data_IF_347033690325
#
_entry.id   IF_347033690325
#
_cell.length_a   1.000
_cell.length_b   1.000
_cell.length_c   1.000
_cell.angle_alpha   90.00
_cell.angle_beta   90.00
_cell.angle_gamma   90.00
#
_symmetry.space_group_name_H-M   'P 1'
#
loop_
_entity.id
_entity.type
_entity.pdbx_description
1 polymer ?
#
# COMPACT_ATOMS: atom_id res chain seq x y z
N UNK A 1 -30.16 22.09 -9.66
CA UNK A 1 -29.69 21.39 -8.30
C UNK A 1 -28.49 20.24 -8.70
N UNK A 2 -27.45 20.67 -8.28
CA UNK A 2 -26.35 19.60 -8.78
C UNK A 2 -27.07 18.10 -7.77
N UNK A 3 -27.16 17.36 -8.64
CA UNK A 3 -27.40 15.78 -7.55
C UNK A 3 -25.92 15.45 -7.61
N UNK A 4 -25.25 15.35 -6.22
CA UNK A 4 -24.15 14.88 -5.76
C UNK A 4 -24.33 13.33 -6.18
N UNK A 5 -23.61 13.17 -7.06
CA UNK A 5 -23.55 11.50 -7.60
C UNK A 5 -22.90 10.34 -6.31
N UNK A 6 -23.58 9.76 -5.16
CA UNK A 6 -22.64 9.55 -4.16
C UNK A 6 -22.88 7.99 -4.93
N UNK A 7 -21.88 7.22 -4.66
CA UNK A 7 -21.64 5.61 -5.70
C UNK A 7 -20.60 5.19 -4.24
N UNK A 8 -20.43 3.78 -4.53
CA UNK A 8 -19.93 3.13 -3.42
C UNK A 8 -18.13 2.82 -3.81
N UNK A 9 -18.24 3.43 -4.83
CA UNK A 9 -16.64 3.68 -5.80
C UNK A 9 -16.89 4.43 -7.35
N UNK A 10 -15.58 4.86 -7.61
CA UNK A 10 -15.84 5.55 -8.63
C UNK A 10 -16.01 4.88 -9.80
N UNK A 11 -15.60 3.59 -9.79
CA UNK A 11 -15.99 2.45 -10.60
C UNK A 11 -17.53 2.14 -11.35
N UNK A 12 -18.63 2.41 -9.84
CA UNK A 12 -19.53 2.15 -9.72
C UNK A 12 -20.26 3.99 -10.32
N UNK A 13 -19.86 5.14 -9.81
CA UNK A 13 -20.33 6.04 -10.32
C UNK A 13 -19.99 6.38 -11.91
N UNK A 14 -18.85 5.52 -12.46
CA UNK A 14 -18.46 5.82 -13.99
C UNK A 14 -19.82 5.15 -14.66
N UNK A 15 -20.14 3.85 -14.34
CA UNK A 15 -21.04 2.88 -14.48
C UNK A 15 -22.38 3.64 -14.87
N UNK A 16 -22.82 4.31 -14.03
CA UNK A 16 -23.90 4.90 -13.87
C UNK A 16 -24.16 6.31 -14.86
N UNK A 17 -23.09 6.65 -15.02
CA UNK A 17 -22.62 7.79 -15.73
C UNK A 17 -21.39 8.16 -16.75
N UNK A 18 -21.70 7.45 -17.76
CA UNK A 18 -20.36 6.71 -18.94
C UNK A 18 -19.40 8.34 -19.12
N UNK A 19 -20.32 9.69 -19.17
CA UNK A 19 -19.51 11.02 -19.39
C UNK A 19 -19.00 11.40 -18.66
N UNK A 20 -18.99 10.96 -17.23
CA UNK A 20 -18.37 11.80 -15.71
C UNK A 20 -17.20 12.23 -16.01
N UNK A 21 -16.39 13.63 -15.48
CA UNK A 21 -15.12 13.50 -15.70
C UNK A 21 -14.25 12.97 -14.98
N UNK A 22 -13.18 13.38 -14.84
CA UNK A 22 -12.35 12.89 -13.56
C UNK A 22 -12.20 14.40 -12.72
N UNK A 23 -12.04 13.88 -11.41
CA UNK A 23 -11.95 14.85 -10.37
C UNK A 23 -12.36 14.15 -9.24
N UNK A 24 -12.57 14.90 -8.35
CA UNK A 24 -13.00 14.54 -6.70
C UNK A 24 -14.32 14.68 -6.65
N UNK A 25 -14.55 13.36 -5.65
CA UNK A 25 -16.19 12.32 -6.19
C UNK A 25 -16.23 12.32 -4.16
N UNK A 26 -17.52 12.24 -4.09
CA UNK A 26 -17.69 11.38 -2.79
C UNK A 26 -18.26 10.07 -2.91
N UNK A 27 -17.72 9.00 -2.30
CA UNK A 27 -17.50 8.09 -2.08
C UNK A 27 -18.04 7.18 -0.94
N UNK A 28 -19.00 5.99 -0.68
CA UNK A 28 -19.28 5.17 0.42
C UNK A 28 -19.17 3.85 0.10
N UNK A 29 -18.40 3.34 0.13
CA UNK A 29 -17.91 1.77 0.10
C UNK A 29 -18.92 0.77 0.77
N UNK A 30 -19.14 1.37 1.77
CA UNK A 30 -19.93 0.47 3.01
C UNK A 30 -21.45 0.75 3.15
N UNK A 31 -21.89 2.26 2.30
CA UNK A 31 -23.35 2.27 1.90
C UNK A 31 -24.01 2.62 3.55
N UNK A 32 -25.64 2.82 3.26
CA UNK A 32 -26.35 3.54 4.31
C UNK A 32 -26.30 3.13 5.54
N UNK A 33 -25.87 3.58 6.95
CA UNK A 33 -25.85 3.14 7.87
C UNK A 33 -24.57 2.80 8.69
N UNK A 34 -23.52 2.73 7.88
CA UNK A 34 -22.20 2.48 8.20
C UNK A 34 -21.25 3.61 8.67
N UNK A 35 -19.87 3.80 8.18
CA UNK A 35 -19.07 4.73 8.55
C UNK A 35 -19.70 6.14 7.45
N UNK A 36 -19.35 7.20 8.18
CA UNK A 36 -19.26 8.27 7.33
C UNK A 36 -19.05 8.24 5.19
N UNK A 37 -19.29 8.81 4.92
CA UNK A 37 -18.86 8.74 3.79
C UNK A 37 -17.35 9.32 3.43
N UNK A 38 -16.66 8.92 2.55
CA UNK A 38 -15.03 9.51 1.96
C UNK A 38 -15.31 10.61 1.30
N UNK A 39 -15.68 11.94 1.83
CA UNK A 39 -15.77 13.20 1.28
C UNK A 39 -14.60 14.35 0.69
N UNK A 40 -14.76 14.92 -0.43
CA UNK A 40 -13.71 15.87 -1.13
C UNK A 40 -12.19 15.39 -1.19
N UNK A 41 -11.69 14.35 -0.96
CA UNK A 41 -10.42 13.86 -0.74
C UNK A 41 -10.38 12.46 -1.96
N UNK A 42 -11.50 11.71 -2.29
CA UNK A 42 -11.26 10.74 -3.50
C UNK A 42 -11.24 11.58 -4.74
N UNK A 43 -9.53 11.03 -5.33
CA UNK A 43 -9.93 11.68 -6.80
C UNK A 43 -10.49 10.27 -7.63
N UNK A 44 -11.39 10.32 -8.42
CA UNK A 44 -11.90 9.43 -9.31
C UNK A 44 -11.54 9.61 -10.77
N UNK A 45 -10.17 8.79 -11.42
CA UNK A 45 -9.57 9.09 -12.71
C UNK A 45 -10.71 8.07 -13.39
N UNK A 46 -11.34 8.79 -14.12
CA UNK A 46 -12.11 8.59 -14.89
C UNK A 46 -11.75 7.74 -16.36
N UNK A 47 -10.42 8.19 -16.57
CA UNK A 47 -9.58 7.82 -18.26
C UNK A 47 -8.74 6.80 -17.65
N UNK A 48 -8.38 6.49 -16.63
CA UNK A 48 -7.53 5.21 -16.18
C UNK A 48 -8.23 4.24 -16.58
N UNK A 49 -7.16 2.99 -16.40
CA UNK A 49 -7.90 1.09 -16.71
C UNK A 49 -9.33 0.92 -17.69
N UNK A 50 -9.00 1.42 -18.76
CA UNK A 50 -9.66 1.30 -19.90
C UNK A 50 -11.41 2.30 -19.73
N UNK A 51 -11.14 3.62 -19.04
CA UNK A 51 -11.91 4.18 -18.62
C UNK A 51 -13.42 3.78 -17.25
N UNK A 52 -12.66 2.86 -16.84
CA UNK A 52 -13.52 2.16 -15.73
C UNK A 52 -13.78 2.54 -14.39
N UNK A 53 -13.14 3.81 -14.55
CA UNK A 53 -13.24 5.05 -13.04
C UNK A 53 -12.69 4.34 -11.62
N UNK A 54 -10.95 4.96 -11.86
CA UNK A 54 -9.83 4.70 -10.33
C UNK A 54 -10.63 5.16 -9.19
N UNK A 55 -10.58 4.37 -8.09
CA UNK A 55 -10.84 5.00 -7.11
C UNK A 55 -9.48 5.58 -6.39
N UNK A 56 -9.16 6.69 -6.04
CA UNK A 56 -7.95 7.30 -5.33
C UNK A 56 -7.24 7.70 -4.38
N UNK A 57 -7.20 6.90 -2.88
CA UNK A 57 -6.98 7.36 -2.10
C UNK A 57 -5.87 7.52 -0.90
N UNK A 58 -5.09 9.27 -1.00
CA UNK A 58 -4.35 10.00 -0.48
C UNK A 58 -4.04 9.60 1.14
N UNK A 59 -2.61 9.46 1.24
CA UNK A 59 -2.36 9.32 2.91
C UNK A 59 -1.33 10.17 3.15
N UNK A 60 -0.77 9.91 4.84
CA UNK A 60 -0.20 11.50 5.26
C UNK A 60 1.82 10.48 4.95
N UNK A 61 1.89 9.34 4.06
CA UNK A 61 3.03 9.23 3.86
C UNK A 61 3.73 8.55 2.34
N UNK A 62 3.15 9.86 1.66
CA UNK A 62 3.60 9.88 0.19
C UNK A 62 5.37 9.72 -0.41
N UNK A 63 5.50 10.70 0.69
CA UNK A 63 6.79 11.21 0.38
C UNK A 63 7.64 10.14 0.75
N UNK A 64 9.48 10.08 0.08
CA UNK A 64 10.50 9.21 0.79
C UNK A 64 10.70 10.16 2.09
N UNK A 65 11.12 8.82 2.80
CA UNK A 65 10.79 9.32 3.97
C UNK A 65 11.92 8.78 4.83
N UNK A 66 13.01 8.64 5.13
CA UNK A 66 13.95 8.53 6.39
C UNK A 66 13.76 7.67 7.77
N UNK A 67 13.78 6.17 7.10
CA UNK A 67 13.54 5.01 8.25
C UNK A 67 14.95 5.17 9.45
N UNK A 68 15.15 5.78 10.15
CA UNK A 68 16.16 5.30 10.99
C UNK A 68 15.62 5.05 12.97
N UNK A 69 16.27 3.96 12.94
CA UNK A 69 15.73 4.01 14.91
C UNK A 69 17.02 3.23 15.58
N UNK A 70 17.13 1.43 15.91
CA UNK A 70 17.75 1.05 16.62
C UNK A 70 18.03 -0.52 15.86
N UNK A 71 19.15 -1.28 16.40
CA UNK A 71 19.02 -2.07 15.60
C UNK A 71 17.76 -3.55 16.11
N UNK A 72 17.19 -2.97 17.06
CA UNK A 72 15.63 -4.03 16.94
C UNK A 72 14.53 -3.94 15.79
N UNK A 73 13.95 -5.18 15.59
CA UNK A 73 13.26 -5.49 14.50
C UNK A 73 12.25 -4.59 14.44
N UNK A 74 11.78 -3.46 13.58
CA UNK A 74 10.90 -3.12 13.27
C UNK A 74 10.62 -1.35 14.48
N UNK A 75 12.17 -1.19 14.91
CA UNK A 75 12.06 -0.31 15.60
C UNK A 75 12.19 1.01 15.33
N UNK A 76 11.94 1.26 14.08
CA UNK A 76 11.33 2.38 13.27
C UNK A 76 9.44 1.96 13.19
N UNK A 77 8.45 2.91 13.32
CA UNK A 77 7.29 2.81 12.85
C UNK A 77 6.87 4.35 11.98
N UNK A 78 6.52 4.05 11.30
CA UNK A 78 5.25 4.88 10.59
C UNK A 78 3.81 4.12 10.48
N UNK A 79 2.74 4.76 11.32
CA UNK A 79 1.72 4.92 10.84
C UNK A 79 1.21 5.46 10.09
N UNK A 80 0.03 5.03 9.15
CA UNK A 80 -0.49 5.38 7.56
C UNK A 80 -1.93 6.17 7.47
N UNK A 81 -2.14 6.94 7.68
CA UNK A 81 -3.50 7.57 8.06
C UNK A 81 -4.06 8.12 6.70
N UNK A 82 -5.12 7.22 6.43
CA UNK A 82 -5.61 7.44 4.78
C UNK A 82 -6.48 9.34 5.06
N UNK A 83 -6.57 9.91 4.02
CA UNK A 83 -6.95 11.59 3.89
C UNK A 83 -8.68 11.00 3.86
N UNK A 84 -9.33 11.98 4.95
CA UNK A 84 -10.78 11.78 5.06
C UNK A 84 -11.23 10.44 5.58
N UNK A 85 -10.63 9.70 6.34
CA UNK A 85 -10.96 8.38 6.86
C UNK A 85 -10.88 8.46 8.06
N UNK A 86 -11.26 8.50 9.37
CA UNK A 86 -11.39 8.26 10.55
C UNK A 86 -10.85 7.33 11.00
N UNK A 87 -9.56 6.62 11.86
CA UNK A 87 -9.10 5.52 12.10
C UNK A 87 -10.25 4.50 13.06
N UNK A 88 -11.41 5.27 13.18
CA UNK A 88 -12.35 4.26 13.71
C UNK A 88 -13.26 3.87 12.30
N UNK A 89 -13.25 4.74 11.27
CA UNK A 89 -13.58 4.25 10.26
C UNK A 89 -12.80 3.46 8.77
N UNK A 90 -11.66 2.67 8.89
CA UNK A 90 -10.79 1.97 8.37
C UNK A 90 -11.61 1.25 7.37
N UNK A 91 -12.84 0.92 8.00
CA UNK A 91 -13.49 -0.28 7.83
C UNK A 91 -14.33 0.34 6.10
N UNK A 92 -14.14 1.75 6.04
CA UNK A 92 -14.63 2.17 4.57
C UNK A 92 -13.27 1.60 3.34
N UNK A 93 -12.42 1.60 3.86
CA UNK A 93 -11.26 1.43 3.28
C UNK A 93 -11.41 -0.36 2.64
N UNK A 94 -11.83 -1.41 4.47
CA UNK A 94 -11.85 -2.70 3.85
C UNK A 94 -12.91 -2.76 2.41
N UNK A 95 -14.17 -2.00 2.47
CA UNK A 95 -15.48 -2.19 1.92
C UNK A 95 -15.02 -2.11 0.51
N UNK A 96 -14.21 -0.75 0.10
CA UNK A 96 -13.82 -0.63 -1.24
C UNK A 96 -13.00 -1.43 -1.65
N UNK A 97 -11.89 -1.73 -1.11
CA UNK A 97 -11.32 -3.30 -2.09
C UNK A 97 -12.08 -4.51 -1.80
N UNK A 98 -13.64 -4.70 -0.91
CA UNK A 98 -14.27 -5.70 -0.86
C UNK A 98 -14.94 -5.81 -2.39
N UNK A 99 -15.11 -4.59 -2.31
CA UNK A 99 -16.16 -4.56 -4.02
C UNK A 99 -15.55 -4.29 -5.16
N UNK A 100 -14.66 -3.55 -4.84
CA UNK A 100 -13.70 -3.59 -6.37
C UNK A 100 -13.20 -4.77 -7.05
N UNK A 101 -12.83 -4.81 -7.82
CA UNK A 101 -12.69 -6.18 -9.08
C UNK A 101 -10.69 -5.77 -9.09
N UNK A 102 -9.77 -4.81 -8.42
CA UNK A 102 -8.65 -4.97 -8.09
C UNK A 102 -8.53 -3.56 -7.58
N UNK A 103 -7.20 -3.97 -6.58
CA UNK A 103 -6.72 -2.99 -5.91
C UNK A 103 -5.11 -2.62 -5.96
N UNK A 104 -4.25 -1.61 -6.09
CA UNK A 104 -2.96 -1.68 -5.89
C UNK A 104 -2.70 -0.62 -5.29
N UNK A 105 -1.60 -0.67 -4.27
CA UNK A 105 -0.69 -0.17 -3.58
C UNK A 105 0.47 0.14 -3.92
N UNK A 106 1.06 0.99 -4.61
CA UNK A 106 3.02 0.95 -4.10
C UNK A 106 3.54 1.49 -3.13
N UNK A 107 4.51 0.23 -2.97
CA UNK A 107 5.17 0.09 -1.70
C UNK A 107 6.95 0.23 -1.88
N UNK A 108 7.99 1.03 -1.71
CA UNK A 108 9.12 1.10 -1.44
C UNK A 108 9.74 0.56 -0.45
N UNK A 109 11.10 0.40 -0.39
CA UNK A 109 12.24 0.53 0.51
C UNK A 109 13.18 0.81 -0.18
N UNK A 110 14.15 1.68 0.43
CA UNK A 110 15.58 1.57 -0.41
C UNK A 110 16.69 1.25 1.14
N UNK A 111 18.00 0.89 1.06
CA UNK A 111 18.41 0.24 2.47
C UNK A 111 19.47 0.56 2.03
N UNK A 112 20.19 0.63 3.41
CA UNK A 112 21.96 0.62 3.49
C UNK A 112 22.33 0.00 4.53
N UNK A 113 22.81 -1.28 4.49
CA UNK A 113 23.49 -2.43 5.43
C UNK A 113 22.07 -2.78 6.63
N UNK A 114 20.59 -2.39 5.94
CA UNK A 114 19.51 -2.70 7.03
C UNK A 114 19.15 -3.81 6.08
N UNK A 115 18.43 -4.96 7.02
CA UNK A 115 17.84 -6.00 5.85
C UNK A 115 16.34 -5.94 6.22
N UNK A 116 16.06 -6.55 4.90
CA UNK A 116 14.10 -6.71 5.17
C UNK A 116 13.49 -7.74 5.61
N UNK A 117 13.40 -9.07 4.70
CA UNK A 117 12.32 -10.10 5.29
C UNK A 117 13.79 -11.16 5.67
N UNK A 118 14.53 -11.14 5.57
CA UNK A 118 15.98 -11.39 5.63
C UNK A 118 15.29 -13.60 6.37
N UNK A 119 15.26 -14.20 5.40
CA UNK A 119 14.65 -15.35 5.43
C UNK A 119 14.06 -16.16 7.06
N UNK A 120 12.79 -15.08 7.43
CA UNK A 120 11.35 -15.56 7.97
C UNK A 120 12.39 -14.69 9.36
N UNK A 121 13.19 -13.98 9.69
CA UNK A 121 13.81 -13.00 10.45
C UNK A 121 13.58 -11.72 9.83
N UNK A 122 12.20 -10.99 10.29
CA UNK A 122 12.07 -10.14 9.53
C UNK A 122 12.19 -8.16 10.13
N UNK A 123 13.43 -7.80 9.58
CA UNK A 123 13.22 -6.23 10.04
C UNK A 123 12.96 -5.06 9.97
N UNK A 124 12.38 -5.37 8.47
CA UNK A 124 11.37 -4.94 7.96
C UNK A 124 10.23 -4.95 7.32
N UNK A 125 9.02 -4.64 7.30
CA UNK A 125 7.77 -5.46 6.88
C UNK A 125 6.62 -4.22 7.07
N UNK A 126 5.31 -4.44 6.40
CA UNK A 126 4.20 -3.66 6.14
C UNK A 126 3.19 -4.87 7.16
N UNK A 127 1.98 -3.63 7.47
CA UNK A 127 0.95 -3.83 8.68
C UNK A 127 -0.15 -3.83 7.78
N UNK A 128 -0.47 -4.85 7.67
CA UNK A 128 -2.16 -4.97 7.03
C UNK A 128 -3.48 -4.47 7.75
N UNK A 129 -4.74 -3.91 6.88
CA UNK A 129 -5.85 -3.28 7.32
C UNK A 129 -5.76 -3.67 8.74
N UNK A 130 -5.94 -5.26 8.77
CA UNK A 130 -6.18 -6.23 10.06
C UNK A 130 -5.25 -6.29 11.17
N UNK A 131 -4.14 -5.37 11.11
CA UNK A 131 -3.14 -5.13 11.92
C UNK A 131 -2.12 -6.00 12.05
N UNK A 132 -1.96 -7.09 10.80
CA UNK A 132 -1.42 -8.23 10.76
C UNK A 132 -0.19 -7.45 9.74
N UNK A 133 0.95 -8.11 10.81
CA UNK A 133 2.45 -8.44 10.08
C UNK A 133 2.40 -8.87 9.22
N UNK A 134 2.46 -8.34 7.54
CA UNK A 134 2.70 -8.67 6.42
C UNK A 134 4.55 -9.94 6.31
N UNK A 135 4.23 -11.02 5.80
CA UNK A 135 5.46 -11.72 5.32
C UNK A 135 5.89 -11.60 4.03
N UNK A 136 5.24 -11.09 3.31
CA UNK A 136 5.61 -10.79 1.99
C UNK A 136 5.93 -9.44 1.77
N UNK A 137 6.78 -8.78 0.55
CA UNK A 137 6.82 -7.65 0.18
C UNK A 137 5.93 -7.45 -1.65
N UNK A 138 6.33 -6.18 -2.03
CA UNK A 138 5.30 -6.07 -3.61
C UNK A 138 6.50 -7.43 -4.42
N UNK A 139 5.66 -7.49 -5.67
CA UNK A 139 5.63 -8.72 -6.53
C UNK A 139 5.62 -9.83 -5.60
N UNK A 140 5.90 -9.99 -4.74
CA UNK A 140 5.43 -11.49 -3.83
C UNK A 140 3.54 -11.49 -3.53
N UNK A 141 3.61 -12.47 -2.87
CA UNK A 141 2.19 -12.96 -2.63
C UNK A 141 1.97 -13.20 -1.50
N UNK A 142 0.96 -13.90 -0.71
CA UNK A 142 0.81 -14.17 0.97
C UNK A 142 1.06 -16.42 0.96
N UNK A 143 1.35 -16.72 -0.72
CA UNK A 143 1.99 -17.94 -1.05
C UNK A 143 3.64 -18.04 -0.93
N UNK A 144 4.39 -16.79 -0.89
CA UNK A 144 5.67 -16.30 -1.31
C UNK A 144 5.92 -15.78 -0.23
N UNK A 145 5.81 -16.86 0.97
CA UNK A 145 6.58 -16.39 2.62
C UNK A 145 8.15 -15.76 2.74
N UNK A 146 8.44 -14.57 2.88
CA UNK A 146 9.56 -13.94 3.19
C UNK A 146 10.76 -13.91 1.69
N UNK A 147 9.70 -13.90 0.75
CA UNK A 147 10.42 -12.79 -0.70
C UNK A 147 9.86 -11.49 -1.26
N UNK A 148 10.47 -11.04 -1.96
CA UNK A 148 10.36 -9.94 -2.74
C UNK A 148 9.88 -10.45 -4.60
N UNK A 149 9.64 -9.34 -5.00
CA UNK A 149 10.14 -9.84 -6.30
C UNK A 149 10.76 -10.55 -7.18
N UNK A 150 12.17 -9.81 -7.02
CA UNK A 150 13.56 -10.61 -7.08
C UNK A 150 13.49 -11.69 -6.56
N UNK A 151 13.26 -12.50 -5.56
CA UNK A 151 12.88 -13.59 -4.99
C UNK A 151 12.28 -14.55 -5.83
N UNK A 152 11.32 -14.39 -6.22
CA UNK A 152 10.29 -14.98 -7.22
C UNK A 152 11.18 -15.48 -8.46
N UNK A 153 11.80 -14.39 -9.05
CA UNK A 153 12.46 -14.55 -10.73
C UNK A 153 14.04 -15.32 -10.42
N UNK A 154 14.58 -14.95 -8.84
CA UNK A 154 15.84 -15.61 -8.63
C UNK A 154 17.05 -14.54 -9.08
N UNK A 155 16.17 -13.38 -9.16
CA UNK A 155 17.21 -12.46 -9.73
C UNK A 155 17.51 -11.29 -8.58
N UNK A 156 17.37 -11.80 -7.53
CA UNK A 156 17.87 -10.51 -6.19
C UNK A 156 19.60 -10.90 -6.09
N UNK A 157 20.10 -9.53 -5.89
CA UNK A 157 21.15 -9.38 -6.03
C UNK A 157 22.44 -10.41 -5.74
N UNK A 158 21.76 -11.34 -4.57
CA UNK A 158 22.22 -12.58 -4.14
C UNK A 158 20.89 -13.42 -3.86
N UNK A 159 21.18 -14.01 -5.04
CA UNK A 159 19.85 -15.71 -4.98
C UNK A 159 19.50 -16.36 -4.06
N UNK A 160 20.68 -16.71 -3.24
CA UNK A 160 20.07 -16.95 -1.70
C UNK A 160 19.14 -16.38 -0.98
N UNK A 161 18.71 -14.93 -1.32
CA UNK A 161 17.73 -14.10 0.03
C UNK A 161 16.27 -14.24 -0.84
N UNK A 162 15.63 -13.73 -0.28
CA UNK A 162 14.36 -13.47 -1.21
C UNK A 162 13.69 -12.20 -1.37
N UNK A 163 15.21 -10.81 -1.27
CA UNK A 163 14.75 -9.69 -1.48
C UNK A 163 16.37 -9.27 -1.65
N UNK A 164 16.30 -7.77 -2.29
CA UNK A 164 17.52 -7.20 -2.67
C UNK A 164 18.21 -6.72 -1.05
N UNK A 165 17.39 -6.31 -0.76
CA UNK A 165 17.83 -5.71 1.00
C UNK A 165 18.17 -6.80 1.74
N UNK A 166 18.08 -8.06 1.47
CA UNK A 166 18.70 -8.80 2.20
C UNK A 166 20.16 -9.61 2.38
N UNK A 167 20.41 -8.80 1.19
CA UNK A 167 22.03 -9.20 0.52
C UNK A 167 22.76 -8.31 1.84
N UNK A 168 23.48 -8.94 2.98
CA UNK A 168 24.05 -8.20 3.50
C UNK A 168 25.69 -8.16 2.71
N UNK A 169 25.50 -6.80 2.12
CA UNK A 169 26.65 -5.85 1.77
C UNK A 169 26.84 -4.12 2.56
N UNK A 170 27.20 -4.35 3.38
CA UNK A 170 27.23 -2.86 4.06
C UNK A 170 27.37 -1.48 3.79
N UNK A 171 28.21 -1.58 2.31
CA UNK A 171 28.00 -0.63 1.81
C UNK A 171 27.40 -0.13 0.14
N UNK A 172 26.14 -0.82 -0.06
CA UNK A 172 25.61 -1.00 -1.33
C UNK A 172 24.14 -0.33 -1.16
N UNK A 173 23.85 0.71 -1.54
CA UNK A 173 22.37 0.88 -1.37
C UNK A 173 21.67 0.18 -2.22
N UNK A 174 20.79 -0.97 -1.82
CA UNK A 174 19.49 -1.64 -2.61
C UNK A 174 18.18 -0.72 -2.29
N UNK A 175 17.32 -1.79 -3.25
CA UNK A 175 15.74 -1.45 -2.69
C UNK A 175 14.84 -2.74 -3.44
N UNK A 176 13.97 -2.38 -2.99
CA UNK A 176 12.75 -3.91 -3.36
C UNK A 176 11.76 -2.25 -3.57
N UNK A 177 10.97 -2.66 -4.51
CA UNK A 177 9.66 -1.81 -4.84
C UNK A 177 8.95 -2.26 -5.81
N UNK A 178 7.37 -2.05 -5.62
CA UNK A 178 6.49 -2.42 -6.67
C UNK A 178 5.17 -2.61 -5.70
N UNK A 179 4.12 -3.25 -6.52
CA UNK A 179 2.81 -2.73 -6.09
C UNK A 179 2.20 -4.51 -5.81
N UNK A 180 1.61 -3.80 -3.83
CA UNK A 180 0.96 -4.92 -3.26
C UNK A 180 -0.71 -5.24 -3.93
N UNK A 181 -1.03 -6.21 -4.44
CA UNK A 181 -2.29 -6.62 -4.85
C UNK A 181 -3.23 -7.19 -4.44
N UNK A 182 -2.74 -7.89 -3.14
CA UNK A 182 -3.68 -8.74 -2.56
C UNK A 182 -4.38 -8.08 -1.61
N UNK A 183 -5.51 -7.86 -2.48
CA UNK A 183 -6.83 -6.92 -1.38
C UNK A 183 -7.23 -7.33 -0.40
N UNK A 184 -7.40 -8.39 -0.25
CA UNK A 184 -7.73 -8.64 1.28
C UNK A 184 -6.89 -8.32 2.34
N UNK A 185 -5.47 -7.93 2.24
CA UNK A 185 -4.46 -7.50 3.31
C UNK A 185 -4.43 -5.64 2.90
N UNK A 186 -4.87 -5.02 1.77
CA UNK A 186 -4.51 -3.91 1.50
C UNK A 186 -5.98 -3.08 2.52
N UNK A 187 -5.74 -1.80 2.64
CA UNK A 187 -4.49 -0.92 2.37
C UNK A 187 -3.51 -1.12 3.42
N UNK A 188 -1.93 -0.63 3.59
CA UNK A 188 -0.78 -0.50 4.11
C UNK A 188 -1.63 0.79 5.07
N UNK A 189 -1.17 -0.10 6.57
CA UNK A 189 -1.78 1.07 7.78
C UNK A 189 -0.30 1.27 8.23
N UNK A 190 0.58 0.53 8.40
CA UNK A 190 1.94 0.62 9.38
C UNK A 190 3.31 0.04 8.12
N UNK A 191 3.93 0.97 8.61
CA UNK A 191 5.38 0.33 7.93
C UNK A 191 6.36 0.37 9.23
N UNK A 192 6.95 -0.36 8.97
CA UNK A 192 8.53 -0.91 9.91
C UNK A 192 9.50 -1.16 9.36
N UNK A 193 10.53 -0.81 9.82
CA UNK A 193 12.29 -1.29 9.99
C UNK A 193 13.06 -0.87 10.76
N UNK A 194 14.03 -1.75 10.77
CA UNK A 194 14.97 -2.02 11.99
C UNK A 194 16.61 -1.89 11.56
N UNK A 195 16.82 -2.80 12.38
CA UNK A 195 18.58 -3.19 12.11
C UNK A 195 19.34 -1.99 11.78
N UNK A 196 19.00 -0.70 12.40
CA UNK A 196 19.97 0.36 11.97
C UNK A 196 21.13 0.55 12.94
N UNK A 197 22.16 -0.12 12.60
CA UNK A 197 23.28 -0.06 12.92
C UNK A 197 24.62 0.89 12.41
N UNK A 198 24.84 2.12 13.38
CA UNK A 198 26.22 2.38 13.02
C UNK A 198 25.64 3.38 11.80
N UNK A 199 26.11 3.37 10.86
CA UNK A 199 25.71 4.19 10.01
C UNK A 199 24.67 3.37 8.95
N UNK A 200 24.16 2.54 9.68
CA UNK A 200 22.54 1.82 8.44
C UNK A 200 21.74 2.65 7.98
N UNK A 201 21.21 3.31 7.64
CA UNK A 201 20.01 3.89 6.65
C UNK A 201 19.02 2.78 5.99
N UNK A 202 17.79 3.44 6.42
CA UNK A 202 16.69 3.38 4.67
C UNK A 202 16.03 4.20 4.48
N UNK A 203 15.09 4.21 3.29
CA UNK A 203 14.06 5.54 3.14
C UNK A 203 12.87 4.17 2.64
N UNK A 204 11.99 4.82 2.73
CA UNK A 204 10.82 4.18 2.24
C UNK A 204 9.72 5.16 1.44
N UNK A 205 8.88 4.70 0.41
CA UNK A 205 8.05 5.43 0.15
C UNK A 205 6.42 4.46 0.25
N UNK A 206 5.75 4.96 0.23
CA UNK A 206 4.08 4.18 0.06
C UNK A 206 3.50 5.20 -0.69
N UNK A 207 2.83 4.41 -1.99
CA UNK A 207 1.46 4.89 -2.93
C UNK A 207 0.39 5.20 -2.23
N UNK A 208 -0.75 5.89 -2.87
CA UNK A 208 -1.69 6.11 -2.63
C UNK A 208 -2.39 4.30 -3.28
N UNK A 209 -3.20 4.89 -2.32
CA UNK A 209 -4.48 3.01 -2.46
C UNK A 209 -4.95 3.50 -4.36
N UNK A 210 -4.95 2.28 -4.96
CA UNK A 210 -5.98 2.64 -5.99
C UNK A 210 -6.72 1.58 -6.43
N UNK A 211 -8.47 1.42 -6.36
CA UNK A 211 -9.49 0.29 -6.15
C UNK A 211 -10.00 0.89 -7.55
N UNK A 212 -10.26 -0.12 -8.48
CA UNK A 212 -11.06 -0.45 -9.67
C UNK A 212 -12.00 -1.70 -9.79
N UNK A 213 -12.73 -0.87 -11.16
CA UNK A 213 -13.62 -2.54 -11.22
C UNK A 213 -14.72 -2.57 -10.42
N UNK A 214 -15.68 -3.47 -11.04
CA UNK A 214 -16.68 -4.26 -9.25
C UNK A 214 -17.02 -5.27 -9.42
N UNK A 215 -17.12 -6.06 -8.55
CA UNK A 215 -17.25 -7.16 -8.33
C UNK A 215 -18.98 -7.60 -8.34
#
# INVERSE_FOLDING_TARGET
MHQILLGKSCSEIKSFSPEISIGSYVVDPDGEGGCEPIVDVVFCNMTEKNGTGVTVISHNSKNRSLAKGNSSQGSYARAVHYSGVSSSCISQLANLTAISSHCEQFIKYECYGTVLLYNGYPYGWWVSRDHEKMKYWSGAGPGDLYKCACGLTQECANSSYGCNCDKYDHDVWREDSGFLTEKCHLPVIELRFGDFIYNHEGFHTLGKLKCYGTI
#
